data_IF_449865277580
#
_entry.id   IF_449865277580
#
_cell.length_a   1.000
_cell.length_b   1.000
_cell.length_c   1.000
_cell.angle_alpha   90.00
_cell.angle_beta   90.00
_cell.angle_gamma   90.00
#
_symmetry.space_group_name_H-M   'P 1'
#
loop_
_entity.id
_entity.type
_entity.pdbx_description
1 polymer ?
#
# COMPACT_ATOMS: atom_id res chain seq x y z
N UNK A 1 -18.68 15.51 -20.40
CA UNK A 1 -18.50 16.25 -19.10
C UNK A 1 -19.05 16.25 -18.01
N UNK A 2 -20.14 15.99 -18.00
CA UNK A 2 -21.08 15.31 -16.46
C UNK A 2 -19.99 14.92 -15.80
N UNK A 3 -19.22 13.64 -16.13
CA UNK A 3 -18.49 13.08 -14.98
C UNK A 3 -16.60 13.91 -14.68
N UNK A 4 -16.48 14.76 -15.43
CA UNK A 4 -15.18 15.57 -15.23
C UNK A 4 -15.58 17.08 -14.11
N UNK A 5 -17.12 17.30 -13.70
CA UNK A 5 -17.46 18.23 -13.18
C UNK A 5 -17.74 17.19 -11.89
N UNK A 6 -18.02 16.12 -11.81
CA UNK A 6 -18.27 15.35 -10.59
C UNK A 6 -16.81 14.94 -9.89
N UNK A 7 -15.60 15.13 -10.51
CA UNK A 7 -14.17 14.51 -10.13
C UNK A 7 -14.15 16.25 -9.76
N UNK A 8 -14.12 17.18 -10.17
CA UNK A 8 -13.95 18.89 -9.73
C UNK A 8 -14.55 18.71 -8.11
N UNK A 9 -15.79 18.42 -7.84
CA UNK A 9 -16.73 18.23 -7.00
C UNK A 9 -15.74 17.58 -5.61
N UNK A 10 -15.08 16.37 -5.78
CA UNK A 10 -14.23 15.66 -5.27
C UNK A 10 -12.93 16.89 -4.48
N UNK A 11 -12.77 17.43 -5.31
CA UNK A 11 -11.41 18.66 -4.68
C UNK A 11 -12.45 19.94 -4.19
N UNK A 12 -13.38 19.88 -4.01
CA UNK A 12 -14.39 21.06 -3.35
C UNK A 12 -14.49 20.44 -2.03
N UNK A 13 -14.84 19.19 -1.29
CA UNK A 13 -14.86 18.62 -0.36
C UNK A 13 -13.60 19.08 0.65
N UNK A 14 -14.01 19.19 2.17
CA UNK A 14 -12.45 19.72 2.63
C UNK A 14 -12.05 18.34 3.31
N UNK A 15 -10.44 18.41 3.20
CA UNK A 15 -9.90 17.42 3.33
C UNK A 15 -9.72 16.69 2.17
N UNK A 16 -10.47 16.09 1.14
CA UNK A 16 -10.55 15.21 -0.06
C UNK A 16 -8.91 15.34 -0.75
N UNK A 17 -8.55 16.83 -1.09
CA UNK A 17 -7.60 16.59 -2.07
C UNK A 17 -6.53 16.29 -1.15
N UNK A 18 -6.39 17.02 0.34
CA UNK A 18 -4.98 16.41 1.19
C UNK A 18 -5.03 14.64 1.32
N UNK A 19 -5.90 13.99 1.50
CA UNK A 19 -6.14 12.48 1.49
C UNK A 19 -6.00 12.16 0.13
N UNK A 20 -6.05 12.49 -1.17
CA UNK A 20 -5.81 12.01 -2.17
C UNK A 20 -4.47 12.06 -3.13
N UNK A 21 -3.73 13.17 -2.30
CA UNK A 21 -2.38 13.19 -2.54
C UNK A 21 -1.40 12.46 -1.80
N UNK A 22 -1.46 12.65 -0.32
CA UNK A 22 -1.11 11.74 0.37
C UNK A 22 -1.42 10.00 0.40
N UNK A 23 -2.28 9.77 0.11
CA UNK A 23 -2.68 8.44 -0.45
C UNK A 23 -1.79 8.03 -1.72
N UNK A 24 -2.23 8.50 -2.51
CA UNK A 24 -1.06 8.47 -3.73
C UNK A 24 0.10 8.34 -3.44
N UNK A 25 1.04 9.07 -2.57
CA UNK A 25 2.21 8.60 -1.95
C UNK A 25 2.61 7.58 -1.31
N UNK A 26 1.27 7.60 -0.15
CA UNK A 26 1.71 6.15 0.45
C UNK A 26 1.50 5.09 -0.56
N UNK A 27 0.52 5.39 -1.39
CA UNK A 27 -0.03 3.89 -2.38
C UNK A 27 1.46 3.51 -3.12
N UNK A 28 2.80 4.37 -3.56
CA UNK A 28 4.07 4.34 -4.19
C UNK A 28 4.33 3.43 -3.18
N UNK A 29 4.76 2.91 -1.95
CA UNK A 29 5.45 1.84 -1.57
C UNK A 29 4.80 0.24 -1.59
N UNK A 30 3.53 0.40 -1.74
CA UNK A 30 2.90 -0.78 -2.58
C UNK A 30 3.53 -1.64 -3.52
N UNK A 31 3.97 -0.84 -4.62
CA UNK A 31 4.87 -1.24 -5.83
C UNK A 31 5.99 -1.59 -5.07
N UNK A 32 6.79 -0.30 -4.49
CA UNK A 32 8.19 -0.13 -4.54
C UNK A 32 8.86 -1.06 -3.69
N UNK A 33 8.05 -1.98 -2.59
CA UNK A 33 8.50 -2.78 -1.46
C UNK A 33 9.05 -4.15 -1.97
N UNK A 34 7.76 -4.81 -2.90
CA UNK A 34 8.31 -5.90 -3.64
C UNK A 34 9.56 -5.78 -4.74
N UNK A 35 9.59 -5.30 -5.39
CA UNK A 35 10.49 -4.74 -6.33
C UNK A 35 11.68 -4.38 -5.02
N UNK A 36 12.29 -3.56 -4.71
CA UNK A 36 13.30 -3.54 -3.83
C UNK A 36 13.59 -4.08 -3.03
N UNK A 37 12.92 -5.38 -2.34
CA UNK A 37 13.27 -6.73 -1.82
C UNK A 37 13.39 -7.34 -3.20
N UNK A 38 13.23 -7.58 -4.22
CA UNK A 38 13.42 -8.74 -5.47
C UNK A 38 15.26 -8.09 -5.97
N UNK A 39 15.20 -6.42 -6.20
CA UNK A 39 16.55 -6.57 -6.40
C UNK A 39 17.38 -6.53 -5.61
N UNK A 40 17.10 -5.82 -4.06
CA UNK A 40 18.18 -6.18 -3.13
C UNK A 40 18.52 -7.76 -2.97
N UNK A 41 17.87 -8.52 -2.98
CA UNK A 41 17.98 -10.11 -3.11
C UNK A 41 18.56 -10.58 -3.87
N UNK A 42 18.58 -9.99 -4.92
CA UNK A 42 19.27 -10.45 -6.71
C UNK A 42 20.34 -9.70 -6.42
N UNK A 43 20.68 -8.75 -6.22
CA UNK A 43 22.06 -8.24 -5.85
C UNK A 43 22.77 -8.65 -5.06
N UNK A 44 22.41 -9.24 -3.86
CA UNK A 44 23.59 -9.78 -2.88
C UNK A 44 23.83 -11.22 -3.26
N UNK A 45 22.91 -11.84 -4.04
CA UNK A 45 23.27 -13.38 -3.94
C UNK A 45 23.49 -13.75 -5.90
N UNK A 46 22.93 -12.97 -6.78
CA UNK A 46 23.15 -12.72 -7.42
C UNK A 46 21.99 -13.58 -8.99
N UNK A 47 20.90 -14.06 -7.98
CA UNK A 47 19.82 -15.32 -8.17
C UNK A 47 18.64 -14.79 -8.18
N UNK A 48 18.31 -14.61 -9.43
CA UNK A 48 16.55 -14.43 -9.24
C UNK A 48 15.86 -15.09 -8.82
N UNK A 49 16.36 -16.67 -8.52
CA UNK A 49 15.15 -17.56 -7.94
C UNK A 49 15.31 -17.51 -6.54
N UNK A 50 16.20 -17.07 -5.90
CA UNK A 50 15.94 -16.86 -4.02
C UNK A 50 15.34 -15.72 -3.90
N UNK A 51 15.92 -14.67 -5.15
CA UNK A 51 14.52 -12.85 -4.72
C UNK A 51 13.28 -13.59 -5.13
N UNK A 52 12.98 -14.30 -6.19
CA UNK A 52 11.19 -14.88 -6.05
C UNK A 52 10.73 -15.61 -4.79
N UNK A 53 11.59 -16.56 -4.32
CA UNK A 53 11.42 -16.84 -2.91
C UNK A 53 11.07 -16.17 -2.14
N UNK A 54 11.99 -15.11 -1.62
CA UNK A 54 11.82 -14.16 -0.88
C UNK A 54 10.41 -13.02 -1.29
N UNK A 55 10.11 -12.69 -2.40
CA UNK A 55 8.81 -12.04 -2.95
C UNK A 55 7.54 -12.64 -2.49
N UNK A 56 7.21 -14.22 -2.64
CA UNK A 56 6.78 -15.12 -2.06
C UNK A 56 6.57 -15.38 -1.29
N UNK A 57 7.53 -15.47 -0.06
CA UNK A 57 7.03 -15.23 0.94
C UNK A 57 6.82 -13.85 1.47
N UNK A 58 7.11 -13.13 0.65
CA UNK A 58 6.51 -11.35 1.53
C UNK A 58 4.82 -11.10 1.53
N UNK A 59 4.73 -12.02 -0.06
CA UNK A 59 2.95 -11.76 -0.45
C UNK A 59 2.73 -12.69 0.44
N UNK A 60 3.10 -14.35 0.74
CA UNK A 60 2.02 -14.99 1.59
C UNK A 60 2.00 -14.28 2.92
N UNK A 61 2.96 -13.81 3.36
CA UNK A 61 2.56 -12.72 4.99
C UNK A 61 2.32 -11.59 4.58
N UNK A 62 2.30 -11.14 3.81
CA UNK A 62 1.22 -10.11 3.50
C UNK A 62 -0.45 -10.37 3.07
N UNK A 63 -0.66 -11.40 2.62
CA UNK A 63 -2.00 -12.13 2.37
C UNK A 63 -2.58 -12.09 3.96
N UNK A 64 -1.41 -13.45 4.94
CA UNK A 64 -2.04 -13.64 5.87
C UNK A 64 -2.62 -12.53 7.10
N UNK A 65 -1.18 -11.48 6.75
CA UNK A 65 -1.48 -10.35 8.24
C UNK A 65 -2.36 -9.47 7.44
N UNK A 66 -2.91 -8.95 6.01
CA UNK A 66 -4.16 -8.02 5.71
C UNK A 66 -5.17 -8.88 6.28
N UNK A 67 -5.87 -9.81 6.37
CA UNK A 67 -7.11 -9.76 6.72
C UNK A 67 -7.16 -9.74 8.33
N UNK A 68 -6.19 -9.86 9.27
CA UNK A 68 -5.41 -9.61 10.47
C UNK A 68 -5.74 -7.64 10.96
N UNK A 69 -4.94 -7.15 9.93
CA UNK A 69 -4.70 -6.12 10.45
C UNK A 69 -6.23 -4.83 9.75
N UNK A 70 -6.80 -4.99 8.73
CA UNK A 70 -8.29 -5.40 8.38
C UNK A 70 -9.10 -5.12 9.48
N UNK A 71 -9.29 -6.89 9.87
CA UNK A 71 -10.20 -6.86 11.05
C UNK A 71 -9.55 -5.65 12.49
N UNK A 72 -8.61 -5.62 12.73
CA UNK A 72 -7.96 -4.38 13.91
C UNK A 72 -8.72 -3.67 13.36
N UNK A 73 -8.89 -2.91 12.42
CA UNK A 73 -8.29 -1.65 11.87
C UNK A 73 -10.38 -1.22 11.79
N UNK A 74 -10.87 -2.25 11.50
CA UNK A 74 -12.76 -2.67 11.56
C UNK A 74 -12.84 -2.32 13.10
N UNK A 75 -12.39 -3.23 14.12
CA UNK A 75 -12.95 -3.18 15.32
C UNK A 75 -12.20 -2.14 16.36
N UNK A 76 -11.52 -1.12 16.09
CA UNK A 76 -11.21 -0.42 16.92
C UNK A 76 -11.17 1.42 16.77
N UNK A 77 -11.03 1.27 14.88
CA UNK A 77 -11.73 2.37 14.15
C UNK A 77 -10.43 2.59 13.46
N UNK A 78 -10.58 3.39 12.53
CA UNK A 78 -9.28 3.72 11.98
C UNK A 78 -8.31 4.77 12.42
N UNK A 79 -8.51 6.06 13.17
CA UNK A 79 -8.12 6.57 13.96
C UNK A 79 -6.52 6.33 15.31
N UNK A 80 -7.40 5.08 16.04
CA UNK A 80 -6.24 5.02 16.79
C UNK A 80 -5.29 3.91 16.24
N UNK A 81 -5.85 3.36 15.04
CA UNK A 81 -4.60 1.93 14.51
C UNK A 81 -3.42 2.85 13.67
N UNK A 82 -3.92 4.33 13.33
CA UNK A 82 -3.36 4.99 12.03
C UNK A 82 -2.08 5.83 13.03
N UNK A 83 -2.42 6.24 14.68
CA UNK A 83 -1.44 6.46 15.62
C UNK A 83 -0.56 5.81 16.56
N UNK A 84 -0.44 4.12 16.71
CA UNK A 84 -0.27 3.14 17.21
C UNK A 84 0.54 2.73 16.06
#
# INVERSE_FOLDING_TARGET
MAALRQYLGVWRIPGAPMLLILGIIGRLGIGMTPLALLLVVEQVTGRYALAAVAGGFYALCGAALSPVAGRVADRVGPTPVLLA
#
